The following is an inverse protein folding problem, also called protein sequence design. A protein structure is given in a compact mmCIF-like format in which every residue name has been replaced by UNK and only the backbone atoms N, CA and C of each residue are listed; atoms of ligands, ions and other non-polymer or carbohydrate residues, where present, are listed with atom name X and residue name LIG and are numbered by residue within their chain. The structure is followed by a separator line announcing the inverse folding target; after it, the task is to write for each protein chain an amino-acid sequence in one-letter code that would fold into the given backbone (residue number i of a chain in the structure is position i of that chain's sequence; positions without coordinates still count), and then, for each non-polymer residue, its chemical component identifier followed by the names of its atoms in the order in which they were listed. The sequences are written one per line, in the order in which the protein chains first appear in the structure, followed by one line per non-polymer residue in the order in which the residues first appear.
data_IF_045076928734
#
_entry.id   IF_045076928734
#
_cell.length_a   1.000
_cell.length_b   1.000
_cell.length_c   1.000
_cell.angle_alpha   90.00
_cell.angle_beta   90.00
_cell.angle_gamma   90.00
#
_symmetry.space_group_name_H-M   'P 1'
#
loop_
_entity.id
_entity.type
_entity.pdbx_description
1 polymer ?
#
# COMPACT_ATOMS: atom_id res chain seq x y z
N UNK A 1 -0.64 -3.97 -15.30
CA UNK A 1 0.57 -3.64 -13.88
C UNK A 1 1.11 -4.65 -13.55
N UNK A 2 2.55 -4.79 -13.43
CA UNK A 2 2.77 -5.73 -13.50
C UNK A 2 3.61 -5.59 -11.31
N UNK A 3 3.70 -7.05 -10.76
CA UNK A 3 3.87 -7.21 -9.22
C UNK A 3 5.61 -7.29 -9.77
N UNK A 4 6.32 -6.93 -8.55
CA UNK A 4 7.45 -7.41 -8.14
C UNK A 4 7.71 -7.95 -6.95
N UNK A 5 8.23 -9.44 -6.42
CA UNK A 5 8.93 -9.26 -5.43
C UNK A 5 10.92 -8.87 -4.73
N UNK A 6 9.90 -8.38 -3.82
CA UNK A 6 11.15 -7.80 -2.92
C UNK A 6 11.40 -8.77 -1.97
N UNK A 7 12.83 -9.30 -2.00
CA UNK A 7 13.13 -10.11 -0.89
C UNK A 7 13.85 -9.55 -0.01
N UNK A 8 13.86 -9.24 1.29
CA UNK A 8 14.32 -8.58 2.40
C UNK A 8 14.76 -9.69 3.40
N UNK A 9 16.37 -9.31 2.81
CA UNK A 9 17.14 -10.42 4.11
C UNK A 9 17.18 -9.56 5.33
N UNK A 10 16.67 -9.80 6.53
CA UNK A 10 17.38 -9.45 7.72
C UNK A 10 18.29 -10.13 8.36
N UNK A 11 19.49 -9.39 8.10
CA UNK A 11 20.84 -9.75 8.90
C UNK A 11 20.51 -10.32 10.25
N UNK A 12 19.83 -10.16 11.30
CA UNK A 12 19.84 -10.73 12.57
C UNK A 12 19.17 -12.63 12.23
N UNK A 13 17.88 -12.60 11.49
CA UNK A 13 17.38 -13.79 11.49
C UNK A 13 16.59 -13.92 10.05
N UNK A 14 17.65 -15.42 9.52
CA UNK A 14 17.50 -15.60 7.69
C UNK A 14 16.11 -15.82 7.44
N UNK A 15 14.84 -15.37 8.10
CA UNK A 15 13.49 -15.48 7.70
C UNK A 15 13.45 -14.35 5.99
N UNK A 16 13.85 -15.33 5.35
CA UNK A 16 13.42 -14.96 4.05
C UNK A 16 11.80 -13.89 3.79
N UNK A 17 11.45 -12.70 3.67
CA UNK A 17 10.27 -11.75 3.83
C UNK A 17 10.57 -11.77 2.47
N UNK A 18 9.60 -12.58 1.75
CA UNK A 18 8.94 -12.08 0.17
C UNK A 18 7.87 -10.75 0.36
N UNK A 19 8.11 -9.49 0.12
CA UNK A 19 7.10 -8.32 -0.25
C UNK A 19 6.36 -8.46 -1.69
N UNK A 20 5.00 -8.46 -1.95
CA UNK A 20 5.03 -8.74 -3.20
C UNK A 20 4.34 -6.66 -3.23
N UNK A 21 5.18 -5.77 -3.74
CA UNK A 21 5.23 -4.45 -4.24
C UNK A 21 4.32 -4.43 -5.80
N UNK A 22 3.59 -3.14 -5.84
CA UNK A 22 2.75 -3.10 -7.18
C UNK A 22 3.84 -2.33 -7.81
N UNK A 23 4.45 -1.97 -9.04
CA UNK A 23 4.73 -1.14 -9.70
C UNK A 23 4.08 0.31 -9.87
N UNK A 24 3.85 1.03 -9.32
CA UNK A 24 3.13 2.02 -9.42
C UNK A 24 3.67 3.13 -10.08
N UNK A 25 4.70 3.13 -10.70
CA UNK A 25 5.47 3.82 -11.57
C UNK A 25 5.17 3.83 -12.98
N UNK A 26 4.51 2.50 -13.02
CA UNK A 26 3.88 1.99 -14.61
C UNK A 26 2.35 2.47 -14.77
N UNK A 27 1.72 2.79 -13.62
CA UNK A 27 0.25 3.12 -13.92
C UNK A 27 0.02 4.02 -14.30
N UNK A 28 -0.92 4.43 -15.47
CA UNK A 28 -1.18 5.54 -15.83
C UNK A 28 -2.77 6.29 -15.29
N UNK A 29 -2.32 7.60 -15.60
CA UNK A 29 -4.11 8.24 -14.54
C UNK A 29 -4.59 8.59 -15.80
N UNK A 30 -5.78 8.22 -15.65
CA UNK A 30 -7.09 7.96 -16.26
C UNK A 30 -7.38 6.91 -16.99
N UNK A 31 -6.54 5.95 -16.73
CA UNK A 31 -6.64 4.59 -17.54
C UNK A 31 -6.69 3.56 -16.21
N UNK A 32 -5.24 3.77 -15.00
CA UNK A 32 -5.14 2.36 -14.01
C UNK A 32 -5.75 3.41 -12.76
N UNK A 33 -6.02 4.76 -12.69
CA UNK A 33 -6.59 5.12 -11.46
C UNK A 33 -6.91 6.47 -11.99
N UNK A 34 -8.06 7.19 -11.34
CA UNK A 34 -8.64 8.13 -11.03
C UNK A 34 -7.70 9.75 -11.15
N UNK A 35 -7.27 9.13 -9.77
CA UNK A 35 -6.67 10.69 -8.94
C UNK A 35 -6.14 9.82 -7.90
N UNK A 36 -4.79 10.53 -7.71
CA UNK A 36 -3.93 10.72 -6.78
C UNK A 36 -4.16 11.06 -5.24
N UNK A 37 -4.47 10.11 -4.54
CA UNK A 37 -4.60 9.90 -3.25
C UNK A 37 -3.23 10.58 -2.18
N UNK A 38 -3.23 11.52 -1.24
CA UNK A 38 -2.26 11.33 0.32
C UNK A 38 -2.72 11.71 1.33
N UNK A 39 -3.08 10.95 2.19
CA UNK A 39 -3.59 10.59 3.25
C UNK A 39 -2.52 11.51 4.17
N UNK A 40 -2.49 13.07 3.78
CA UNK A 40 -2.16 13.87 5.02
C UNK A 40 -3.19 14.52 5.53
N UNK A 41 -2.81 14.29 7.26
CA UNK A 41 -3.68 14.90 8.28
C UNK A 41 -3.01 16.55 8.27
N UNK A 42 -4.29 17.05 7.72
CA UNK A 42 -4.10 18.52 7.63
C UNK A 42 -3.38 19.32 9.22
N UNK A 43 -2.24 20.27 9.05
CA UNK A 43 -1.63 20.55 10.47
C UNK A 43 -2.73 21.44 11.38
N UNK A 44 -3.81 22.10 10.98
CA UNK A 44 -4.47 23.15 11.65
C UNK A 44 -5.73 21.95 12.54
N UNK A 45 -5.56 21.04 12.20
CA UNK A 45 -6.37 19.68 12.58
C UNK A 45 -5.36 18.87 13.89
N UNK A 46 -4.05 18.87 13.26
CA UNK A 46 -3.08 17.85 14.42
C UNK A 46 -3.10 19.37 15.63
N UNK A 47 -2.77 20.10 15.52
CA UNK A 47 -2.87 21.59 16.02
C UNK A 47 -4.33 21.32 17.04
N UNK A 48 -5.25 21.60 16.75
CA UNK A 48 -6.36 21.35 16.92
C UNK A 48 -6.13 20.39 18.58
N UNK A 49 -6.21 18.88 18.14
CA UNK A 49 -5.91 18.14 18.34
C UNK A 49 -5.24 18.51 19.97
N UNK A 50 -4.35 18.43 19.56
CA UNK A 50 -2.67 18.90 20.55
C UNK A 50 -2.94 20.20 21.92
N UNK A 51 -3.65 20.97 21.32
CA UNK A 51 -4.47 22.01 22.07
C UNK A 51 -5.40 21.32 23.21
N UNK A 52 -6.40 20.65 22.62
CA UNK A 52 -7.17 20.03 23.33
C UNK A 52 -6.24 19.07 24.38
N UNK A 53 -5.74 18.13 24.03
CA UNK A 53 -5.19 17.17 24.49
C UNK A 53 -4.30 18.10 25.96
N UNK A 54 -3.38 19.14 25.35
CA UNK A 54 -2.63 20.24 26.43
C UNK A 54 -3.39 20.65 27.84
N UNK A 55 -4.83 20.54 27.31
CA UNK A 55 -5.68 21.59 28.05
C UNK A 55 -6.04 20.24 28.78
N UNK A 56 -6.33 19.38 28.82
CA UNK A 56 -7.03 18.56 29.49
C UNK A 56 -5.53 17.10 30.22
N UNK A 57 -4.68 18.08 29.92
CA UNK A 57 -3.86 16.41 30.05
C UNK A 57 -3.48 15.33 29.69
N UNK A 58 -3.94 14.84 28.62
CA UNK A 58 -3.91 13.81 28.04
C UNK A 58 -2.53 13.24 27.74
N UNK A 59 -2.48 11.68 27.49
CA UNK A 59 -1.08 11.76 26.91
C UNK A 59 -1.49 10.88 25.48
N UNK A 60 -0.15 11.52 24.32
CA UNK A 60 -0.47 11.44 23.26
C UNK A 60 -0.08 9.94 22.86
N UNK A 61 -0.12 9.28 22.25
CA UNK A 61 0.57 8.14 21.27
C UNK A 61 0.38 8.29 20.29
N UNK A 62 2.07 7.68 19.46
CA UNK A 62 1.67 7.76 17.84
C UNK A 62 2.04 6.49 17.51
N UNK A 63 1.33 5.90 16.53
CA UNK A 63 1.03 4.52 16.15
C UNK A 63 1.47 4.56 14.73
N UNK A 64 2.66 3.98 14.52
CA UNK A 64 2.58 3.28 12.58
C UNK A 64 2.13 2.19 12.46
N UNK A 65 0.88 2.21 11.94
CA UNK A 65 0.50 0.35 11.51
C UNK A 65 1.25 0.50 9.98
N UNK A 66 1.61 -0.94 10.11
CA UNK A 66 3.25 -1.01 8.83
C UNK A 66 1.84 -2.08 7.82
N UNK A 67 0.42 -2.39 8.75
CA UNK A 67 -0.03 -3.26 7.43
C UNK A 67 -1.33 -2.69 7.20
N UNK A 68 -1.92 -1.21 7.38
CA UNK A 68 -2.73 -0.40 7.15
C UNK A 68 -3.09 -0.61 5.24
N UNK A 69 -2.12 -0.59 4.66
CA UNK A 69 -2.83 -1.23 3.01
C UNK A 69 -3.27 -2.20 3.05
N UNK A 70 -2.68 -3.49 3.53
CA UNK A 70 -3.73 -4.53 3.65
C UNK A 70 -5.00 -4.92 4.29
N UNK A 71 -5.23 -3.84 4.61
CA UNK A 71 -7.14 -3.82 4.84
C UNK A 71 -7.98 -3.02 4.00
N UNK A 72 -7.32 -2.38 3.24
CA UNK A 72 -7.84 -1.32 2.51
C UNK A 72 -8.67 -1.98 1.63
N UNK A 73 -10.02 -1.00 1.03
CA UNK A 73 -10.93 -1.89 -0.15
C UNK A 73 -10.27 -1.18 -1.35
N UNK A 74 -9.80 -2.20 -1.88
CA UNK A 74 -9.47 -1.85 -3.20
C UNK A 74 -10.67 -1.55 -4.46
N UNK A 75 -10.67 -0.67 -5.66
CA UNK A 75 -11.48 -0.98 -6.50
C UNK A 75 -10.53 -2.18 -7.22
N UNK A 76 -11.71 -2.24 -8.67
CA UNK A 76 -10.82 -3.71 -9.12
C UNK A 76 -9.59 -3.44 -9.51
N UNK A 77 -8.85 -3.74 -9.25
CA UNK A 77 -7.26 -3.52 -9.77
C UNK A 77 -6.52 -4.74 -10.36
N UNK A 78 -6.29 -4.97 -11.30
CA UNK A 78 -5.58 -6.36 -12.05
C UNK A 78 -3.90 -6.33 -12.41
N UNK A 79 -3.27 -7.03 -12.38
CA UNK A 79 -2.08 -7.34 -12.30
C UNK A 79 -1.41 -8.41 -13.18
N UNK A 80 -0.46 -7.81 -13.93
CA UNK A 80 0.42 -9.18 -14.85
C UNK A 80 0.59 -10.25 -13.89
N UNK A 81 0.66 -11.53 -13.70
CA UNK A 81 1.47 -12.53 -13.48
C UNK A 81 3.06 -12.26 -13.22
N UNK A 82 3.48 -12.12 -11.94
CA UNK A 82 5.18 -12.11 -12.20
C UNK A 82 5.99 -13.13 -12.56
N UNK A 83 7.30 -12.56 -13.33
CA UNK A 83 7.54 -13.94 -14.12
C UNK A 83 8.05 -15.03 -13.57
N UNK A 84 8.24 -15.39 -12.17
CA UNK A 84 8.43 -16.26 -11.52
C UNK A 84 7.65 -17.05 -10.99
N UNK A 85 6.17 -16.66 -11.67
CA UNK A 85 4.72 -17.04 -10.81
C UNK A 85 3.42 -17.61 -12.24
N UNK A 86 4.43 -17.44 -13.40
CA UNK A 86 3.43 -17.32 -14.63
C UNK A 86 3.25 -19.45 -14.45
N UNK A 87 1.92 -19.19 -14.90
CA UNK A 87 1.48 -21.14 -14.99
C UNK A 87 1.42 -20.84 -16.51
N UNK A 88 2.05 -22.02 -16.95
CA UNK A 88 2.33 -22.61 -18.49
C UNK A 88 0.93 -23.58 -18.91
N UNK A 89 0.94 -22.33 -20.64
CA UNK A 89 -0.56 -22.45 -20.70
C UNK A 89 -1.55 -21.20 -20.28
N UNK A 90 -1.18 -20.51 -19.45
CA UNK A 90 -2.39 -19.79 -18.49
C UNK A 90 -1.63 -18.25 -18.31
N UNK A 91 -0.30 -18.00 -19.48
CA UNK A 91 0.63 -16.74 -19.76
C UNK A 91 0.50 -15.63 -19.94
N UNK A 92 -1.43 -15.76 -20.26
CA UNK A 92 -2.14 -14.00 -20.82
C UNK A 92 -3.44 -13.98 -19.58
N UNK A 93 -3.27 -14.86 -18.65
CA UNK A 93 -4.42 -14.49 -17.47
C UNK A 93 -3.22 -12.91 -16.80
N UNK A 94 -4.42 -12.75 -15.79
CA UNK A 94 -3.61 -11.83 -14.67
C UNK A 94 -4.68 -11.94 -13.58
N UNK A 95 -3.83 -11.50 -12.22
CA UNK A 95 -4.48 -11.64 -11.15
C UNK A 95 -5.33 -10.89 -10.53
N UNK A 96 -7.08 -10.47 -10.08
CA UNK A 96 -7.31 -9.71 -9.32
C UNK A 96 -6.43 -9.30 -8.05
N UNK A 97 -6.46 -8.04 -7.74
CA UNK A 97 -6.23 -7.67 -6.14
C UNK A 97 -7.27 -7.67 -5.52
N UNK A 98 -7.34 -8.23 -4.04
CA UNK A 98 -8.79 -8.39 -3.20
C UNK A 98 -8.02 -7.18 -2.02
N UNK A 99 -6.91 -7.10 -1.73
CA UNK A 99 -6.30 -6.13 -0.88
C UNK A 99 -4.86 -5.06 -2.03
N UNK A 100 -5.19 -3.89 -0.77
CA UNK A 100 -4.22 -2.88 -1.13
C UNK A 100 -2.89 -3.22 -1.47
N UNK A 101 -2.31 -3.51 -2.32
CA UNK A 101 -0.40 -3.15 -2.06
C UNK A 101 0.46 -1.96 -1.98
N UNK A 102 1.14 -2.58 -1.34
CA UNK A 102 1.73 -1.08 -1.61
C UNK A 102 2.72 -0.63 -3.17
N UNK A 103 2.66 0.58 -3.05
CA UNK A 103 3.48 1.18 -4.57
C UNK A 103 2.11 1.34 -5.83
N UNK A 104 0.98 0.53 -5.08
CA UNK A 104 -0.01 1.33 -5.86
C UNK A 104 -0.09 2.97 -5.54
N UNK A 105 -0.58 3.97 -6.73
CA UNK A 105 -1.15 5.04 -6.63
C UNK A 105 -2.24 5.58 -5.66
N UNK A 106 -3.56 4.34 -5.70
CA UNK A 106 -4.73 4.51 -5.29
C UNK A 106 -4.61 3.68 -4.29
N UNK A 107 -3.56 2.75 -3.55
CA UNK A 107 -3.59 2.75 -2.00
C UNK A 107 -4.38 3.13 -0.86
N UNK A 108 -3.37 4.40 -0.61
CA UNK A 108 -3.69 5.28 0.32
C UNK A 108 -5.11 5.76 0.47
N UNK A 109 -5.75 5.73 -0.55
CA UNK A 109 -7.65 5.38 -0.24
C UNK A 109 -8.22 4.53 0.46
N UNK A 110 -7.66 2.94 0.03
CA UNK A 110 -7.85 1.74 0.56
C UNK A 110 -8.05 2.03 2.14
#
# INVERSE_FOLDING_TARGET
MVLQAKIQTRWLYPKHKILLVARGYIQREGIDFEETFSPVARFDTIRTILSVVANYKWKVYQFDVKSAFLNGFLEEVYVQQPKSYELKGEEMKVYKLRKALYGLKQAPRA
#
